data_IF_897382275385
#
_entry.id   IF_897382275385
#
_cell.length_a   1.000
_cell.length_b   1.000
_cell.length_c   1.000
_cell.angle_alpha   90.00
_cell.angle_beta   90.00
_cell.angle_gamma   90.00
#
_symmetry.space_group_name_H-M   'P 1'
#
loop_
_entity.id
_entity.type
_entity.pdbx_description
1 polymer ?
#
# COMPACT_ATOMS: atom_id res chain seq x y z
N UNK A 1 -19.22 -8.46 27.89
CA UNK A 1 -17.99 -7.68 28.22
C UNK A 1 -16.52 -8.16 27.83
N UNK A 2 -16.18 -7.90 26.53
CA UNK A 2 -14.18 -8.69 26.90
C UNK A 2 -13.65 -7.90 27.23
N UNK A 3 -12.86 -8.07 28.17
CA UNK A 3 -12.09 -8.09 29.19
C UNK A 3 -10.95 -7.02 27.99
N UNK A 4 -10.17 -5.55 28.18
CA UNK A 4 -9.55 -5.37 27.38
C UNK A 4 -8.54 -5.96 28.00
N UNK A 5 -7.77 -6.96 26.82
CA UNK A 5 -6.80 -7.53 26.94
C UNK A 5 -5.29 -6.81 26.81
N UNK A 6 -4.51 -6.33 28.25
CA UNK A 6 -3.51 -5.64 28.13
C UNK A 6 -2.55 -4.77 26.61
N UNK A 7 -3.44 -3.42 26.57
CA UNK A 7 -3.31 -3.03 24.98
C UNK A 7 -1.88 -3.31 24.23
N UNK A 8 -0.94 -3.32 25.29
CA UNK A 8 0.39 -3.93 25.03
C UNK A 8 0.42 -5.42 23.91
N UNK A 9 -0.47 -5.84 24.42
CA UNK A 9 -0.79 -7.54 24.04
C UNK A 9 -1.83 -7.27 22.92
N UNK A 10 -2.60 -6.37 22.63
CA UNK A 10 -2.77 -6.22 21.21
C UNK A 10 -2.38 -5.02 20.11
N UNK A 11 -1.91 -4.73 20.27
CA UNK A 11 -0.66 -3.63 19.29
C UNK A 11 0.25 -5.24 19.09
N UNK A 12 0.58 -5.92 19.71
CA UNK A 12 1.79 -6.76 19.47
C UNK A 12 0.99 -7.85 18.52
N UNK A 13 -0.30 -8.37 18.67
CA UNK A 13 -0.65 -8.82 18.25
C UNK A 13 -0.79 -8.13 16.69
N UNK A 14 -1.46 -6.83 16.74
CA UNK A 14 -1.56 -6.05 15.66
C UNK A 14 -0.53 -6.02 14.27
N UNK A 15 0.86 -6.05 15.39
CA UNK A 15 2.16 -5.69 14.68
C UNK A 15 2.21 -7.05 13.68
N UNK A 16 1.88 -8.70 14.62
CA UNK A 16 2.34 -9.88 13.88
C UNK A 16 1.40 -9.71 12.85
N UNK A 17 0.15 -9.79 12.98
CA UNK A 17 -0.73 -9.59 11.79
C UNK A 17 -0.17 -8.69 10.56
N UNK A 18 0.28 -7.51 11.07
CA UNK A 18 0.95 -6.70 9.58
C UNK A 18 2.00 -7.11 8.85
N UNK A 19 3.06 -7.81 9.58
CA UNK A 19 3.97 -8.62 9.30
C UNK A 19 3.74 -9.98 8.68
N UNK A 20 2.70 -10.80 8.75
CA UNK A 20 1.94 -12.00 8.86
C UNK A 20 1.38 -11.51 7.11
N UNK A 21 0.47 -10.67 7.38
CA UNK A 21 -0.12 -10.67 5.94
C UNK A 21 0.81 -9.80 4.83
N UNK A 22 1.86 -9.19 5.23
CA UNK A 22 3.01 -8.73 4.76
C UNK A 22 3.90 -9.53 3.70
N UNK A 23 3.91 -10.37 4.68
CA UNK A 23 4.91 -11.67 4.28
C UNK A 23 4.34 -12.45 3.20
N UNK A 24 3.22 -12.73 3.65
CA UNK A 24 1.99 -13.68 2.43
C UNK A 24 2.16 -13.05 1.22
N UNK A 25 1.76 -11.62 1.29
CA UNK A 25 1.61 -11.08 -0.43
C UNK A 25 3.13 -11.14 -0.82
N UNK A 26 3.70 -10.58 -0.31
CA UNK A 26 5.19 -10.28 -0.64
C UNK A 26 5.56 -11.25 -1.15
N UNK A 27 5.51 -13.04 -0.22
CA UNK A 27 5.78 -14.08 -0.49
C UNK A 27 5.42 -14.64 -1.57
N UNK A 28 4.08 -14.66 -1.95
CA UNK A 28 3.53 -15.01 -3.23
C UNK A 28 4.40 -14.59 -4.00
N UNK A 29 4.02 -13.18 -4.24
CA UNK A 29 4.47 -12.12 -5.35
C UNK A 29 5.96 -12.64 -6.11
N UNK A 30 7.28 -12.68 -4.77
CA UNK A 30 8.68 -12.72 -5.15
C UNK A 30 8.51 -14.11 -5.37
N UNK A 31 7.70 -15.35 -5.42
CA UNK A 31 8.03 -16.24 -5.78
C UNK A 31 7.44 -16.51 -7.23
N UNK A 32 6.37 -15.74 -7.82
CA UNK A 32 5.73 -16.36 -8.68
C UNK A 32 6.79 -14.89 -9.96
N UNK A 33 7.24 -13.64 -9.43
CA UNK A 33 8.17 -13.38 -10.40
C UNK A 33 9.16 -13.80 -10.39
N UNK A 34 10.13 -14.93 -9.36
CA UNK A 34 11.42 -15.71 -9.22
C UNK A 34 10.74 -16.49 -10.47
N UNK A 35 9.35 -17.79 -10.65
CA UNK A 35 9.34 -19.09 -11.26
C UNK A 35 9.56 -18.45 -12.79
N UNK A 36 8.83 -16.83 -13.12
CA UNK A 36 8.30 -16.05 -14.19
C UNK A 36 9.61 -15.84 -14.69
N UNK A 37 10.57 -15.10 -14.54
CA UNK A 37 11.72 -14.85 -14.56
C UNK A 37 12.77 -15.76 -15.21
N UNK A 38 12.93 -16.93 -14.15
CA UNK A 38 13.26 -18.36 -15.05
C UNK A 38 12.93 -18.83 -16.30
N UNK A 39 11.69 -19.27 -16.15
CA UNK A 39 10.92 -19.82 -17.19
C UNK A 39 10.94 -18.85 -18.85
N UNK A 40 10.78 -18.04 -17.86
CA UNK A 40 10.96 -16.40 -19.17
C UNK A 40 12.30 -16.51 -20.18
N UNK A 41 13.48 -16.52 -19.21
CA UNK A 41 14.83 -16.82 -19.70
C UNK A 41 15.30 -18.11 -20.40
N UNK A 42 14.39 -18.82 -19.42
CA UNK A 42 14.40 -20.60 -20.19
C UNK A 42 13.89 -20.21 -21.83
N UNK A 43 12.93 -20.18 -21.91
CA UNK A 43 12.28 -20.03 -23.07
C UNK A 43 12.76 -18.98 -24.11
N UNK A 44 13.35 -17.80 -23.78
CA UNK A 44 13.58 -16.61 -24.31
C UNK A 44 15.22 -17.89 -25.29
N UNK A 45 16.09 -18.17 -24.47
CA UNK A 45 17.40 -18.77 -25.02
C UNK A 45 17.01 -19.41 -25.64
N UNK A 46 15.97 -20.55 -25.37
CA UNK A 46 15.77 -21.61 -26.35
C UNK A 46 14.93 -20.89 -27.64
N UNK A 47 14.54 -19.87 -27.75
CA UNK A 47 14.10 -19.40 -28.94
C UNK A 47 15.22 -18.67 -30.28
N UNK A 48 16.77 -18.35 -29.35
CA UNK A 48 17.80 -18.06 -30.03
C UNK A 48 18.53 -19.28 -30.74
N UNK A 49 18.53 -20.27 -30.07
CA UNK A 49 19.60 -21.36 -30.37
C UNK A 49 21.13 -21.02 -29.47
N UNK A 50 21.55 -21.79 -30.07
CA UNK A 50 23.18 -22.07 -29.51
C UNK A 50 24.07 -20.56 -29.56
N UNK A 51 24.08 -19.94 -30.28
CA UNK A 51 24.94 -18.65 -30.51
C UNK A 51 24.93 -17.65 -29.68
N UNK A 52 24.06 -17.73 -28.69
CA UNK A 52 24.17 -16.86 -27.73
C UNK A 52 24.79 -17.05 -26.62
N UNK A 53 25.31 -18.01 -26.36
CA UNK A 53 25.53 -18.31 -24.84
C UNK A 53 26.45 -17.60 -24.11
N UNK A 54 27.50 -17.05 -25.03
CA UNK A 54 28.23 -15.83 -24.53
C UNK A 54 28.30 -14.46 -24.28
N UNK A 55 27.07 -13.94 -25.13
CA UNK A 55 26.61 -12.68 -25.38
C UNK A 55 26.29 -12.32 -23.84
N UNK A 56 26.76 -11.07 -23.99
CA UNK A 56 26.08 -10.05 -22.57
C UNK A 56 24.97 -9.78 -22.78
N UNK A 57 24.14 -9.56 -21.15
CA UNK A 57 23.03 -9.29 -20.90
C UNK A 57 22.41 -8.10 -22.12
N UNK A 58 23.01 -7.32 -22.64
CA UNK A 58 22.72 -6.43 -23.74
C UNK A 58 22.18 -7.01 -24.97
N UNK A 59 22.97 -7.92 -25.54
CA UNK A 59 22.94 -8.63 -26.76
C UNK A 59 21.98 -9.49 -26.79
N UNK A 60 21.84 -10.03 -25.25
CA UNK A 60 20.74 -10.96 -25.04
C UNK A 60 18.57 -10.60 -25.44
N UNK A 61 19.16 -8.68 -24.69
CA UNK A 61 18.46 -8.51 -24.79
C UNK A 61 17.07 -8.14 -26.03
N UNK A 62 18.43 -7.70 -27.09
CA UNK A 62 18.47 -6.79 -27.97
C UNK A 62 17.81 -8.19 -28.91
N UNK A 63 18.35 -9.46 -29.00
CA UNK A 63 17.66 -10.58 -29.46
C UNK A 63 16.48 -11.41 -29.04
N UNK A 64 15.98 -10.94 -27.97
CA UNK A 64 15.00 -11.34 -27.00
C UNK A 64 14.18 -10.50 -28.18
N UNK A 65 14.25 -9.25 -27.98
CA UNK A 65 13.03 -8.30 -28.92
C UNK A 65 13.14 -8.53 -30.29
N UNK A 66 14.35 -8.76 -30.87
CA UNK A 66 14.22 -8.74 -32.47
C UNK A 66 13.28 -10.59 -32.82
N UNK A 67 13.69 -11.20 -31.82
CA UNK A 67 12.85 -13.14 -32.19
C UNK A 67 11.60 -12.87 -31.70
N UNK A 68 10.74 -12.30 -30.57
CA UNK A 68 9.89 -12.21 -29.84
C UNK A 68 9.38 -11.17 -29.26
N UNK A 69 9.31 -9.37 -29.94
CA UNK A 69 9.04 -8.26 -29.75
C UNK A 69 8.23 -8.07 -28.67
N UNK A 70 6.85 -8.67 -29.04
CA UNK A 70 5.61 -8.28 -28.12
C UNK A 70 5.66 -9.32 -26.98
N UNK A 71 5.92 -10.22 -26.95
CA UNK A 71 6.28 -11.28 -25.93
C UNK A 71 7.92 -10.81 -25.00
N UNK A 72 8.72 -10.87 -25.47
CA UNK A 72 9.78 -10.04 -24.85
C UNK A 72 9.59 -8.25 -24.00
N UNK A 73 9.05 -7.87 -24.94
CA UNK A 73 8.64 -6.60 -24.22
C UNK A 73 7.96 -6.42 -22.94
N UNK A 74 7.13 -7.33 -23.07
CA UNK A 74 5.90 -7.75 -22.18
C UNK A 74 6.45 -7.48 -20.56
N UNK A 75 7.08 -8.87 -20.99
CA UNK A 75 7.80 -10.08 -19.71
C UNK A 75 8.74 -8.45 -19.38
N UNK A 76 10.07 -7.99 -19.76
CA UNK A 76 10.51 -7.15 -19.03
C UNK A 76 9.65 -6.18 -18.77
N UNK A 77 8.69 -5.37 -19.26
CA UNK A 77 8.10 -4.54 -18.48
C UNK A 77 7.63 -4.82 -17.32
N UNK A 78 6.86 -6.44 -17.33
CA UNK A 78 6.75 -6.84 -16.02
C UNK A 78 7.81 -7.14 -14.97
N UNK A 79 9.08 -7.91 -15.39
CA UNK A 79 9.94 -7.78 -14.40
C UNK A 79 10.15 -6.51 -13.68
N UNK A 80 10.17 -5.31 -14.71
CA UNK A 80 11.20 -4.19 -14.12
C UNK A 80 10.22 -3.60 -13.11
N UNK A 81 8.60 -4.04 -13.16
CA UNK A 81 7.59 -3.51 -12.20
C UNK A 81 7.08 -4.36 -11.13
N UNK A 82 7.70 -5.83 -11.56
CA UNK A 82 7.69 -6.83 -10.21
C UNK A 82 7.97 -6.13 -8.17
N UNK A 83 8.95 -5.24 -8.41
CA UNK A 83 9.49 -4.95 -6.88
C UNK A 83 8.37 -3.70 -6.66
N UNK A 84 8.12 -2.74 -7.56
CA UNK A 84 7.27 -1.63 -6.92
C UNK A 84 5.76 -2.46 -6.77
N UNK A 85 5.38 -3.34 -7.38
CA UNK A 85 3.83 -3.27 -7.82
C UNK A 85 4.09 -4.27 -6.35
N UNK A 86 4.26 -5.24 -6.16
CA UNK A 86 4.90 -5.99 -4.82
C UNK A 86 5.17 -5.48 -3.71
N UNK A 87 5.99 -4.90 -3.72
CA UNK A 87 6.28 -3.40 -2.50
C UNK A 87 4.88 -2.31 -1.83
N UNK A 88 4.10 -1.93 -3.01
CA UNK A 88 3.12 -1.10 -3.01
C UNK A 88 1.94 -2.29 -2.38
N UNK A 89 1.69 -3.43 -3.12
CA UNK A 89 0.31 -3.85 -2.95
C UNK A 89 0.47 -4.66 -0.97
N UNK A 90 1.48 -5.28 -1.11
CA UNK A 90 1.78 -5.88 0.09
C UNK A 90 1.97 -4.97 1.07
N UNK A 91 2.44 -3.80 0.81
CA UNK A 91 1.91 -2.95 2.37
C UNK A 91 0.78 -2.09 1.99
N UNK A 92 0.11 -2.38 0.94
CA UNK A 92 -1.46 -1.59 1.00
C UNK A 92 -2.45 -2.71 1.83
N UNK A 93 -2.24 -3.78 1.49
CA UNK A 93 -2.81 -4.67 1.86
C UNK A 93 -2.54 -5.49 3.82
N UNK A 94 -1.39 -5.65 3.76
CA UNK A 94 -0.96 -5.65 5.46
C UNK A 94 -1.79 -3.69 6.06
N UNK A 95 -1.89 -3.15 5.41
CA UNK A 95 -2.37 -2.04 5.88
C UNK A 95 -3.99 -2.06 6.24
N UNK A 96 -4.52 -2.34 5.45
CA UNK A 96 -6.27 -2.63 4.97
C UNK A 96 -6.44 -3.63 6.01
N UNK A 97 -5.96 -4.82 5.79
CA UNK A 97 -6.08 -5.79 7.38
C UNK A 97 -5.90 -5.38 8.91
N UNK A 98 -5.02 -4.94 9.24
CA UNK A 98 -4.73 -3.94 10.49
C UNK A 98 -5.38 -3.32 10.97
N UNK A 99 -6.10 -2.19 9.92
CA UNK A 99 -7.25 -1.35 9.66
C UNK A 99 -8.53 -1.67 10.04
N UNK A 100 -8.86 -3.01 9.52
CA UNK A 100 -9.82 -3.52 9.40
C UNK A 100 -9.90 -4.13 11.18
N UNK A 101 -9.58 -4.77 11.36
CA UNK A 101 -9.01 -5.25 13.10
C UNK A 101 -9.38 -4.47 13.77
N UNK A 102 -8.41 -3.18 13.85
CA UNK A 102 -8.38 -1.91 14.44
C UNK A 102 -10.17 -1.36 14.87
N UNK A 103 -10.40 -1.37 13.60
CA UNK A 103 -12.36 -0.75 13.44
C UNK A 103 -12.91 -1.78 13.93
N UNK A 104 -13.09 -2.60 13.65
CA UNK A 104 -13.81 -4.02 14.24
C UNK A 104 -13.75 -4.25 15.57
N UNK A 105 -12.64 -4.35 16.27
CA UNK A 105 -12.24 -4.91 17.41
C UNK A 105 -12.32 -3.46 18.35
N UNK A 106 -11.94 -2.45 18.18
CA UNK A 106 -11.48 -1.83 19.35
C UNK A 106 -11.89 0.53 18.75
N UNK A 107 -12.48 0.28 17.74
CA UNK A 107 -12.95 1.69 16.80
C UNK A 107 -13.31 2.62 18.07
N UNK A 108 -14.50 2.68 18.99
CA UNK A 108 -14.63 3.37 19.92
C UNK A 108 -13.52 3.08 21.10
N UNK A 109 -12.75 2.66 21.36
CA UNK A 109 -12.21 2.28 22.70
C UNK A 109 -10.29 2.90 22.46
N UNK A 110 -9.94 2.62 21.45
CA UNK A 110 -8.82 2.61 20.87
C UNK A 110 -8.90 3.87 19.83
N UNK A 111 -9.76 4.10 18.78
CA UNK A 111 -9.26 4.73 17.53
C UNK A 111 -9.68 5.83 17.51
N UNK A 112 -11.06 6.50 18.63
CA UNK A 112 -11.45 7.57 18.63
C UNK A 112 -10.90 8.24 20.02
N UNK A 113 -10.57 7.62 21.02
CA UNK A 113 -9.81 8.71 22.23
C UNK A 113 -8.49 9.04 21.38
N UNK A 114 -7.58 8.06 20.70
CA UNK A 114 -6.56 8.70 19.74
C UNK A 114 -6.55 9.73 18.83
N UNK A 115 -7.28 9.76 18.21
CA UNK A 115 -7.82 10.65 17.04
C UNK A 115 -8.29 12.14 18.45
N UNK A 116 -8.52 12.32 19.09
CA UNK A 116 -9.51 13.00 20.10
C UNK A 116 -8.16 13.62 20.96
N UNK A 117 -7.41 13.02 21.56
CA UNK A 117 -6.01 13.54 22.07
C UNK A 117 -5.10 14.34 21.37
N UNK A 118 -4.50 13.57 19.95
CA UNK A 118 -4.12 14.10 18.86
C UNK A 118 -4.80 15.86 18.47
N UNK A 119 -5.72 15.57 18.24
CA UNK A 119 -6.77 16.85 17.80
C UNK A 119 -6.73 17.86 18.97
N UNK A 120 -7.21 17.84 20.12
CA UNK A 120 -6.95 18.32 21.16
C UNK A 120 -5.96 19.12 21.43
N UNK A 121 -4.49 18.16 21.20
CA UNK A 121 -3.45 18.94 21.84
C UNK A 121 -3.07 19.73 20.26
N UNK A 122 -3.10 19.52 18.59
CA UNK A 122 -3.29 20.36 17.89
C UNK A 122 -4.35 21.85 18.13
N UNK A 123 -5.34 21.16 18.27
CA UNK A 123 -6.06 22.74 18.63
C UNK A 123 -5.72 23.44 20.23
N UNK A 124 -5.14 22.88 21.22
CA UNK A 124 -4.73 23.94 21.84
C UNK A 124 -2.96 24.09 21.48
N UNK A 125 -2.33 23.75 20.41
CA UNK A 125 -0.96 24.41 20.12
C UNK A 125 -1.09 25.22 18.92
N UNK A 126 -2.13 24.63 18.34
CA UNK A 126 -2.20 25.85 16.85
C UNK A 126 -3.83 25.98 16.43
N UNK A 127 -4.58 27.35 16.57
CA UNK A 127 -5.93 27.31 16.55
C UNK A 127 -5.76 27.57 14.67
N UNK A 128 -5.73 26.56 14.16
CA UNK A 128 -5.93 26.35 12.37
C UNK A 128 -7.04 27.68 12.04
N UNK A 129 -6.76 28.33 11.47
CA UNK A 129 -7.46 29.47 10.49
C UNK A 129 -7.57 28.61 8.93
N UNK A 130 -8.29 27.89 8.83
CA UNK A 130 -8.31 27.55 7.26
C UNK A 130 -9.15 28.17 6.33
N UNK A 131 -8.14 29.18 5.50
CA UNK A 131 -8.99 29.98 4.53
C UNK A 131 -8.54 29.81 3.11
N UNK A 132 -7.62 29.08 2.92
CA UNK A 132 -7.16 28.77 1.40
C UNK A 132 -7.04 27.28 1.06
N UNK A 133 -7.09 27.01 -0.09
CA UNK A 133 -6.55 25.21 -0.55
C UNK A 133 -5.19 24.85 -0.33
N UNK A 134 -3.88 26.33 0.03
CA UNK A 134 -2.79 26.01 0.35
C UNK A 134 -2.57 26.06 2.33
N UNK A 135 -3.49 26.34 2.81
CA UNK A 135 -3.79 26.44 4.45
C UNK A 135 -4.03 24.86 4.93
N UNK A 136 -5.01 24.14 3.96
CA UNK A 136 -5.18 22.63 3.68
C UNK A 136 -4.18 22.09 3.76
N UNK A 137 -3.36 22.00 2.76
CA UNK A 137 -1.91 21.13 3.05
C UNK A 137 -1.27 21.49 4.08
N UNK A 138 -0.95 22.71 4.28
CA UNK A 138 0.02 22.46 5.43
C UNK A 138 -0.57 22.68 6.79
N UNK A 139 -1.72 22.44 7.40
CA UNK A 139 -2.72 21.94 8.22
C UNK A 139 -2.36 20.63 8.16
N UNK A 140 -2.17 19.87 6.97
CA UNK A 140 -2.43 18.32 6.72
C UNK A 140 -1.26 17.89 7.15
N UNK A 141 0.01 19.10 6.97
CA UNK A 141 1.66 18.02 7.01
C UNK A 141 1.61 18.55 8.78
N UNK A 142 1.31 19.53 8.99
CA UNK A 142 1.45 19.84 10.44
C UNK A 142 0.67 18.63 11.31
N UNK A 143 -0.89 18.77 11.13
CA UNK A 143 -0.97 17.16 11.67
C UNK A 143 -0.65 15.73 11.68
N UNK A 144 -0.22 15.59 10.16
CA UNK A 144 0.96 14.29 10.11
C UNK A 144 2.17 14.36 10.81
N UNK A 145 2.54 15.28 11.31
CA UNK A 145 3.62 15.45 12.16
C UNK A 145 3.48 15.70 13.49
N UNK A 146 1.90 15.71 14.38
CA UNK A 146 1.59 15.73 15.65
C UNK A 146 1.19 14.00 15.81
N UNK A 147 0.52 13.75 14.83
CA UNK A 147 0.26 11.89 14.67
C UNK A 147 1.81 11.84 14.69
N UNK A 148 2.72 11.59 14.02
CA UNK A 148 3.81 10.79 13.91
C UNK A 148 4.66 10.83 15.74
N UNK A 149 4.52 12.35 16.08
CA UNK A 149 5.54 12.96 17.30
C UNK A 149 4.42 12.81 18.54
N UNK A 150 2.96 11.97 18.29
CA UNK A 150 2.01 11.86 19.23
C UNK A 150 2.63 10.67 20.50
N UNK A 151 2.31 10.75 21.62
CA UNK A 151 2.77 9.31 22.88
C UNK A 151 1.65 8.01 21.81
N UNK A 152 1.43 7.86 21.41
CA UNK A 152 0.56 6.83 20.67
C UNK A 152 1.45 5.16 20.67
N UNK A 153 0.92 4.22 20.41
CA UNK A 153 1.64 3.82 19.88
C UNK A 153 2.07 3.51 18.71
N UNK A 154 3.18 3.11 17.77
CA UNK A 154 3.70 3.02 16.78
C UNK A 154 3.03 2.45 15.67
N UNK A 155 2.28 1.80 15.85
CA UNK A 155 1.54 0.97 14.90
C UNK A 155 -0.14 1.86 14.83
N UNK A 156 -0.69 2.39 15.75
CA UNK A 156 -1.51 3.07 15.78
C UNK A 156 -1.34 4.42 15.23
N UNK A 157 0.36 5.12 15.43
CA UNK A 157 0.53 6.31 14.62
C UNK A 157 0.61 6.31 13.09
N UNK A 158 1.14 4.67 12.81
CA UNK A 158 1.48 4.12 11.50
C UNK A 158 -0.32 4.35 11.03
N UNK A 159 -1.06 3.93 11.31
CA UNK A 159 -2.40 3.99 11.19
C UNK A 159 -2.96 5.18 10.47
N UNK A 160 -3.15 5.77 11.56
CA UNK A 160 -3.80 7.48 11.76
C UNK A 160 -2.77 8.26 10.32
N UNK A 161 -1.41 8.03 10.47
CA UNK A 161 -0.89 8.67 9.36
C UNK A 161 -1.48 8.49 7.95
N UNK A 162 -1.37 7.11 7.97
CA UNK A 162 -1.63 6.23 6.81
C UNK A 162 -3.02 6.41 6.33
N UNK A 163 -4.26 7.06 7.17
CA UNK A 163 -5.17 7.63 6.85
C UNK A 163 -5.50 8.87 6.65
N UNK A 164 -4.46 9.42 7.37
CA UNK A 164 -4.72 10.98 7.19
C UNK A 164 -4.11 11.09 5.80
N UNK A 165 -2.82 10.66 5.01
CA UNK A 165 -2.65 10.71 3.98
C UNK A 165 -3.22 10.51 2.93
N UNK A 166 -4.16 9.41 2.84
CA UNK A 166 -4.93 9.20 2.15
C UNK A 166 -6.31 9.65 2.17
N UNK A 167 -6.94 11.13 3.11
CA UNK A 167 -7.55 11.79 3.38
C UNK A 167 -7.67 12.86 1.82
N UNK A 168 -8.71 13.15 1.65
CA UNK A 168 -8.35 14.59 0.60
C UNK A 168 -8.77 15.65 0.95
N UNK A 169 -8.64 16.57 1.71
CA UNK A 169 -9.04 17.70 2.65
C UNK A 169 -9.26 18.75 1.61
N UNK A 170 -9.69 19.04 0.26
CA UNK A 170 -10.43 19.59 -0.47
C UNK A 170 -11.75 19.29 -0.71
N UNK A 171 -12.11 18.05 -0.47
CA UNK A 171 -13.48 17.53 -0.22
C UNK A 171 -14.24 17.73 1.46
N UNK A 172 -13.61 18.26 2.23
CA UNK A 172 -13.97 18.90 3.33
C UNK A 172 -15.09 20.69 3.25
N UNK A 173 -15.95 19.67 3.39
CA UNK A 173 -17.30 20.98 2.90
C UNK A 173 -17.20 21.95 4.25
N UNK A 174 -16.55 22.81 4.20
CA UNK A 174 -16.39 23.79 5.12
C UNK A 174 -16.79 24.94 4.91
N UNK A 175 -17.75 25.06 4.66
CA UNK A 175 -19.03 25.71 4.21
C UNK A 175 -19.99 25.99 5.01
N UNK A 176 -19.97 25.30 6.02
CA UNK A 176 -21.18 25.10 6.69
C UNK A 176 -20.46 26.33 7.80
N UNK A 177 -20.71 27.39 8.24
CA UNK A 177 -20.68 28.27 9.17
C UNK A 177 -20.09 28.34 10.37
N UNK A 178 -20.71 27.11 10.93
CA UNK A 178 -20.94 26.77 12.37
C UNK A 178 -20.24 25.18 12.82
N UNK A 179 -19.45 24.61 11.70
CA UNK A 179 -18.81 22.87 11.75
C UNK A 179 -17.72 23.55 12.14
N UNK A 180 -17.28 23.15 13.33
CA UNK A 180 -16.05 22.75 13.55
C UNK A 180 -14.88 21.80 13.09
N UNK A 181 -13.79 22.70 12.34
CA UNK A 181 -13.08 22.17 11.32
C UNK A 181 -13.11 20.88 12.28
N UNK A 182 -11.78 20.85 13.36
CA UNK A 182 -11.35 19.45 14.10
C UNK A 182 -12.57 18.38 14.05
N UNK A 183 -13.45 18.62 14.47
CA UNK A 183 -14.64 17.71 14.09
C UNK A 183 -15.07 17.26 12.72
N UNK A 184 -14.56 17.68 12.10
CA UNK A 184 -15.12 17.91 10.59
C UNK A 184 -13.93 16.50 9.86
N UNK A 185 -12.57 17.04 10.55
CA UNK A 185 -11.07 16.00 10.58
C UNK A 185 -11.39 14.63 11.22
N UNK A 186 -12.05 14.71 12.34
CA UNK A 186 -12.43 13.26 12.64
C UNK A 186 -13.14 12.78 12.71
N UNK A 187 -14.54 13.08 11.89
CA UNK A 187 -15.63 12.38 11.29
C UNK A 187 -14.65 11.77 10.08
N UNK A 188 -14.09 12.27 9.11
CA UNK A 188 -13.47 12.50 7.86
C UNK A 188 -12.47 11.11 8.21
N UNK A 189 -11.73 11.28 9.57
CA UNK A 189 -10.68 10.11 9.45
C UNK A 189 -11.13 8.63 9.61
N UNK A 190 -12.45 8.70 10.64
CA UNK A 190 -12.70 7.58 11.03
C UNK A 190 -13.49 6.78 9.87
N UNK A 191 -14.38 7.83 8.94
CA UNK A 191 -14.60 7.30 7.89
C UNK A 191 -13.59 6.69 6.83
N UNK A 192 -12.80 7.37 6.81
CA UNK A 192 -11.61 6.95 5.68
C UNK A 192 -11.03 5.68 6.39
N UNK A 193 -10.91 5.42 7.71
CA UNK A 193 -10.94 4.03 8.75
C UNK A 193 -11.36 2.79 7.88
N UNK A 194 -12.28 3.37 7.76
CA UNK A 194 -13.82 2.59 7.59
C UNK A 194 -13.47 2.17 5.86
N UNK A 195 -13.80 3.66 5.03
CA UNK A 195 -13.33 2.33 3.40
C UNK A 195 -11.77 1.85 3.30
N UNK A 196 -11.22 2.41 4.27
CA UNK A 196 -9.51 1.70 4.05
C UNK A 196 -9.10 0.20 4.70
N UNK A 197 -10.75 0.33 5.26
CA UNK A 197 -10.73 -1.07 6.33
C UNK A 197 -11.19 -2.50 5.32
N UNK A 198 -11.44 -2.28 3.52
CA UNK A 198 -11.16 -3.59 3.44
C UNK A 198 -10.82 -3.80 2.26
N UNK A 199 -9.90 -4.85 2.91
CA UNK A 199 -8.29 -5.74 2.10
C UNK A 199 -9.18 -6.04 0.74
N UNK A 200 -8.49 -5.78 0.14
CA UNK A 200 -8.31 -6.52 -1.76
C UNK A 200 -7.08 -6.33 -2.17
N UNK A 201 -6.66 -7.48 -2.51
CA UNK A 201 -5.18 -7.93 -3.25
C UNK A 201 -5.38 -8.10 -4.59
N UNK A 202 -7.14 -7.63 -5.17
CA UNK A 202 -7.63 -8.08 -6.46
C UNK A 202 -6.42 -7.50 -7.65
N UNK A 203 -6.12 -6.64 -7.61
CA UNK A 203 -4.71 -6.04 -8.91
C UNK A 203 -3.63 -6.79 -8.70
N UNK A 204 -3.30 -6.61 -7.33
CA UNK A 204 -2.15 -7.42 -7.54
C UNK A 204 -1.77 -8.85 -7.57
N UNK A 205 -3.51 -9.59 -7.42
CA UNK A 205 -3.67 -11.08 -8.31
C UNK A 205 -3.76 -11.18 -10.36
N UNK A 206 -4.26 -9.45 -10.41
CA UNK A 206 -4.22 -9.20 -11.68
C UNK A 206 -2.63 -9.03 -12.50
N UNK A 207 -1.60 -8.15 -12.01
CA UNK A 207 -0.57 -8.33 -12.14
C UNK A 207 0.21 -10.05 -12.08
N UNK A 208 0.38 -10.69 -11.18
CA UNK A 208 0.25 -12.10 -10.97
C UNK A 208 -0.17 -12.70 -12.18
N UNK A 209 -1.22 -12.81 -12.48
CA UNK A 209 -1.79 -13.30 -13.72
C UNK A 209 -1.47 -12.74 -15.61
N UNK A 210 -1.19 -11.74 -15.44
CA UNK A 210 0.17 -10.87 -16.63
C UNK A 210 1.15 -11.41 -16.23
N UNK A 211 1.89 -11.55 -15.21
CA UNK A 211 2.97 -12.47 -15.20
C UNK A 211 2.93 -13.86 -15.95
N UNK A 212 1.89 -14.69 -15.82
CA UNK A 212 2.19 -16.29 -16.12
C UNK A 212 1.23 -16.26 -17.40
N UNK A 213 -0.12 -14.89 -17.82
CA UNK A 213 -0.04 -14.98 -19.26
C UNK A 213 1.12 -14.30 -20.56
N UNK A 214 1.99 -13.63 -19.40
CA UNK A 214 3.39 -13.10 -20.34
C UNK A 214 4.42 -14.48 -21.30
N UNK A 215 4.60 -15.33 -20.21
CA UNK A 215 5.03 -16.96 -20.12
C UNK A 215 3.88 -17.42 -21.56
N UNK A 216 2.27 -17.34 -20.95
CA UNK A 216 1.84 -18.16 -22.31
C UNK A 216 2.22 -17.72 -23.52
N UNK A 217 2.21 -16.34 -23.03
CA UNK A 217 2.22 -15.53 -24.48
C UNK A 217 3.91 -16.00 -25.66
N UNK A 218 4.65 -16.16 -24.54
CA UNK A 218 6.45 -16.55 -25.38
C UNK A 218 5.93 -18.21 -25.23
N UNK A 219 5.26 -18.81 -25.02
CA UNK A 219 5.44 -20.29 -25.49
C UNK A 219 4.46 -20.29 -26.93
N UNK A 220 3.32 -19.86 -26.91
CA UNK A 220 2.22 -19.97 -28.13
C UNK A 220 2.65 -19.42 -29.46
N UNK A 221 3.08 -18.27 -29.32
CA UNK A 221 3.41 -16.89 -30.55
C UNK A 221 4.49 -17.35 -30.54
N UNK A 222 5.02 -18.03 -31.96
CA UNK A 222 5.70 -18.54 -32.83
C UNK A 222 6.75 -17.03 -33.58
N UNK A 223 6.05 -16.10 -33.09
CA UNK A 223 6.24 -14.87 -34.22
C UNK A 223 7.12 -14.33 -33.17
#
# INVERSE_FOLDING_TARGET
MNKITNPIKYFSKLSAVFILSLLKIYGIGILSTVITLVLGFYMLSHSFGSSLGHSGAYLFIVAAVTTKPVSAVIFFLLMIAAPFVIGIFSTKYAMANIISRLVKDHSETLLVPAIDKVMSKFKSGQPAVVRTSADYAMVKIKLLNEFKNSSENKILKRILSYALKKLNFEELNLKNENANFYDIIKIKLVEKLHELAEPSAMIFYIYIGLQWLSLGLMYFLKV
#
